data_IF_883949593010
#
_entry.id   IF_883949593010
#
_cell.length_a   1.000
_cell.length_b   1.000
_cell.length_c   1.000
_cell.angle_alpha   90.00
_cell.angle_beta   90.00
_cell.angle_gamma   90.00
#
_symmetry.space_group_name_H-M   'P 1'
#
loop_
_entity.id
_entity.type
_entity.pdbx_description
1 polymer ?
#
# COMPACT_ATOMS: atom_id res chain seq x y z
N UNK A 1 10.45 -18.73 8.57
CA UNK A 1 10.57 -17.10 8.30
C UNK A 1 9.65 -16.65 7.68
N UNK A 2 9.55 -15.31 7.98
CA UNK A 2 8.29 -14.22 7.37
C UNK A 2 8.86 -13.85 5.85
N UNK A 3 7.44 -13.72 5.51
CA UNK A 3 7.80 -13.15 3.78
C UNK A 3 7.72 -11.72 3.95
N UNK A 4 8.31 -11.22 3.06
CA UNK A 4 7.98 -9.56 2.71
C UNK A 4 6.41 -9.44 3.64
N UNK A 5 5.96 -9.78 2.64
CA UNK A 5 4.24 -9.46 2.54
C UNK A 5 3.65 -9.68 4.19
N UNK A 6 4.03 -10.50 4.63
CA UNK A 6 3.64 -11.24 5.94
C UNK A 6 4.39 -9.97 7.03
N UNK A 7 5.44 -10.18 6.67
CA UNK A 7 6.05 -8.90 7.93
C UNK A 7 5.08 -7.09 7.55
N UNK A 8 5.58 -6.67 6.09
CA UNK A 8 4.43 -5.60 6.11
C UNK A 8 3.27 -5.56 6.37
N UNK A 9 2.12 -6.60 6.14
CA UNK A 9 0.96 -6.85 6.56
C UNK A 9 0.34 -6.76 7.66
N UNK A 10 1.53 -7.47 8.55
CA UNK A 10 1.04 -7.71 10.61
C UNK A 10 1.33 -6.16 10.91
N UNK A 11 2.25 -5.46 10.22
CA UNK A 11 2.31 -3.69 10.75
C UNK A 11 1.48 -3.12 9.99
N UNK A 12 0.86 -3.40 8.99
CA UNK A 12 -0.53 -2.86 8.47
C UNK A 12 -1.68 -3.04 8.99
N UNK A 13 -1.72 -4.20 9.76
CA UNK A 13 -2.81 -4.84 10.54
C UNK A 13 -2.95 -3.76 11.85
N UNK A 14 -1.89 -3.84 12.25
CA UNK A 14 -1.60 -2.79 13.62
C UNK A 14 -1.76 -1.79 13.44
N UNK A 15 -1.31 -0.77 12.70
CA UNK A 15 -1.73 0.14 12.26
C UNK A 15 -3.15 0.77 11.93
N UNK A 16 -4.05 -0.26 11.63
CA UNK A 16 -5.39 0.17 10.92
C UNK A 16 -5.94 -0.09 12.56
N UNK A 17 -5.49 -1.01 13.58
CA UNK A 17 -6.36 -1.11 14.57
C UNK A 17 -6.28 -0.31 15.54
N UNK A 18 -4.72 0.33 15.63
CA UNK A 18 -4.42 1.57 16.19
C UNK A 18 -5.31 2.77 15.98
N UNK A 19 -5.00 2.83 14.58
CA UNK A 19 -6.34 3.86 14.17
C UNK A 19 -7.21 4.09 14.17
N UNK A 20 -7.93 2.75 13.89
CA UNK A 20 -9.14 2.45 14.76
C UNK A 20 -9.98 3.08 16.04
N UNK A 21 -9.20 3.05 16.80
CA UNK A 21 -8.77 2.99 18.67
C UNK A 21 -8.62 4.55 18.71
N UNK A 22 -8.51 5.68 17.42
CA UNK A 22 -8.14 6.70 18.07
C UNK A 22 -9.21 7.33 16.42
N UNK A 23 -10.07 6.95 16.67
CA UNK A 23 -10.62 7.19 15.43
C UNK A 23 -10.51 8.03 14.10
N UNK A 24 -9.22 7.21 13.69
CA UNK A 24 -8.68 7.72 12.17
C UNK A 24 -9.33 6.71 11.12
N UNK A 25 -9.44 6.84 10.14
CA UNK A 25 -10.06 6.98 9.07
C UNK A 25 -9.37 5.50 8.81
N UNK A 26 -9.52 4.19 7.65
CA UNK A 26 -8.53 3.54 7.24
C UNK A 26 -7.51 3.86 6.58
N UNK A 27 -8.79 4.96 5.47
CA UNK A 27 -7.92 5.69 3.56
C UNK A 27 -7.04 6.80 4.52
N UNK A 28 -7.09 7.35 5.64
CA UNK A 28 -6.29 8.30 6.06
C UNK A 28 -4.69 7.29 5.84
N UNK A 29 -5.03 6.14 6.82
CA UNK A 29 -3.88 5.53 7.15
C UNK A 29 -3.22 4.87 5.53
N UNK A 30 -3.99 4.29 4.78
CA UNK A 30 -3.61 4.27 3.73
C UNK A 30 -3.23 5.33 2.70
N UNK A 31 -3.71 6.31 2.85
CA UNK A 31 -3.06 7.46 2.48
C UNK A 31 -1.38 7.66 2.56
N UNK A 32 -1.27 7.85 4.19
CA UNK A 32 0.12 8.01 4.54
C UNK A 32 0.67 6.27 4.31
N UNK A 33 0.34 5.47 4.25
CA UNK A 33 1.36 4.18 4.03
C UNK A 33 2.14 4.93 2.18
N UNK A 34 0.98 5.22 1.59
CA UNK A 34 1.75 5.41 0.45
C UNK A 34 2.59 6.96 0.25
N UNK A 35 2.25 7.28 0.88
CA UNK A 35 3.34 9.02 1.48
C UNK A 35 4.91 7.88 1.44
N UNK A 36 4.75 6.58 2.42
CA UNK A 36 5.80 6.47 3.50
C UNK A 36 6.72 5.53 2.52
N UNK A 37 5.79 4.83 1.34
CA UNK A 37 6.56 4.18 0.43
C UNK A 37 6.92 4.59 -0.63
N UNK A 38 6.56 5.75 -0.91
CA UNK A 38 7.48 6.67 -1.63
C UNK A 38 8.86 7.06 -1.39
N UNK A 39 8.32 7.61 -0.05
CA UNK A 39 9.80 7.57 0.58
C UNK A 39 11.06 7.19 0.97
N UNK A 40 10.47 6.00 1.11
CA UNK A 40 11.58 4.45 1.00
C UNK A 40 11.89 4.03 -0.46
N UNK A 41 11.35 4.70 -1.01
CA UNK A 41 11.96 4.20 -2.52
C UNK A 41 12.55 5.07 -2.99
N UNK A 42 12.25 6.05 -2.93
CA UNK A 42 13.48 7.33 -3.38
C UNK A 42 14.73 7.50 -2.83
N UNK A 43 14.83 6.12 -1.92
CA UNK A 43 16.75 6.33 -0.96
C UNK A 43 16.71 5.06 -1.71
N UNK A 44 16.39 4.18 -2.45
CA UNK A 44 17.11 3.39 -3.32
C UNK A 44 16.71 3.03 -4.78
N UNK A 45 15.48 3.89 -5.43
CA UNK A 45 15.28 4.16 -6.79
C UNK A 45 15.34 5.77 -7.18
N UNK A 46 15.52 5.43 -8.41
CA UNK A 46 15.35 6.78 -8.87
C UNK A 46 13.43 7.06 -9.07
N UNK A 47 13.24 8.59 -9.56
CA UNK A 47 12.11 9.12 -9.56
C UNK A 47 11.20 8.21 -10.77
N UNK A 48 11.80 7.79 -11.98
CA UNK A 48 11.48 7.44 -13.17
C UNK A 48 10.87 5.50 -12.66
N UNK A 49 11.51 5.21 -12.07
CA UNK A 49 11.24 3.67 -11.55
C UNK A 49 9.95 3.87 -10.48
N UNK A 50 10.41 4.70 -9.76
CA UNK A 50 9.19 4.88 -8.63
C UNK A 50 7.84 4.95 -9.88
N UNK A 51 7.83 5.69 -10.08
CA UNK A 51 6.53 6.33 -11.42
C UNK A 51 6.22 5.02 -11.83
N UNK A 52 7.21 3.96 -12.30
CA UNK A 52 6.82 3.08 -12.68
C UNK A 52 6.36 2.07 -12.58
N UNK A 53 6.82 1.47 -10.83
CA UNK A 53 6.20 0.63 -10.21
C UNK A 53 4.66 1.38 -9.86
N UNK A 54 4.41 2.37 -9.43
CA UNK A 54 3.19 3.19 -9.05
C UNK A 54 1.75 2.49 -9.99
N UNK A 55 2.24 3.41 -11.42
CA UNK A 55 1.76 3.26 -12.45
C UNK A 55 1.33 1.38 -12.70
N UNK A 56 2.14 0.78 -12.52
CA UNK A 56 1.86 -0.54 -12.33
C UNK A 56 1.07 -1.41 -11.32
N UNK A 57 0.75 -0.25 -9.93
CA UNK A 57 -0.17 -0.42 -9.13
C UNK A 57 -1.51 -0.56 -9.49
N UNK A 58 -1.22 1.23 -10.09
CA UNK A 58 -2.79 1.08 -10.53
C UNK A 58 -3.34 0.03 -11.46
N UNK A 59 -2.97 -0.19 -12.35
CA UNK A 59 -3.48 -0.64 -13.61
C UNK A 59 -3.71 -1.76 -12.91
N UNK A 60 -2.89 -2.50 -11.79
CA UNK A 60 -3.34 -3.92 -11.14
C UNK A 60 -4.89 -3.69 -10.52
N UNK A 61 -5.01 -2.18 -9.92
CA UNK A 61 -6.25 -2.36 -9.11
C UNK A 61 -7.04 -2.50 -10.15
N UNK A 62 -7.33 -1.88 -11.04
CA UNK A 62 -8.44 -1.67 -12.30
C UNK A 62 -8.40 -3.49 -12.40
N UNK A 63 -7.80 -4.06 -12.34
CA UNK A 63 -7.86 -5.46 -12.99
C UNK A 63 -8.17 -6.31 -11.86
N UNK A 64 -7.79 -6.10 -10.90
CA UNK A 64 -8.64 -6.61 -9.83
C UNK A 64 -9.88 -6.23 -9.65
N UNK A 65 -10.37 -5.07 -10.21
CA UNK A 65 -11.67 -4.47 -9.70
C UNK A 65 -12.45 -5.33 -10.85
N UNK A 66 -12.22 -5.64 -11.71
CA UNK A 66 -12.77 -6.24 -13.19
C UNK A 66 -12.56 -7.62 -12.92
N UNK A 67 -11.91 -8.53 -12.59
CA UNK A 67 -11.99 -10.09 -11.85
C UNK A 67 -12.95 -10.12 -10.68
N UNK A 68 -12.87 -8.83 -9.86
CA UNK A 68 -13.38 -9.04 -9.11
C UNK A 68 -15.30 -9.53 -8.91
N UNK A 69 -15.59 -8.29 -10.21
CA UNK A 69 -16.78 -7.64 -10.60
C UNK A 69 -17.59 -9.16 -11.21
N UNK A 70 -16.91 -10.07 -11.85
CA UNK A 70 -17.17 -11.11 -12.64
C UNK A 70 -17.99 -11.59 -11.95
N UNK A 71 -19.11 -12.44 -12.58
CA UNK A 71 -19.86 -13.42 -11.22
C UNK A 71 -18.94 -15.15 -11.52
#
# INVERSE_FOLDING_TARGET
MVSAYELVNRHVEAALAEAAAQSVAPETVASNLITEAVRILKQHRAPADIAAELTFAIENIEERDFEFMRP
#
